data_IF_001867413327
#
_entry.id   IF_001867413327
#
_cell.length_a   1.000
_cell.length_b   1.000
_cell.length_c   1.000
_cell.angle_alpha   90.00
_cell.angle_beta   90.00
_cell.angle_gamma   90.00
#
_symmetry.space_group_name_H-M   'P 1'
#
loop_
_entity.id
_entity.type
_entity.pdbx_description
1 polymer ?
#
# COMPACT_ATOMS: atom_id res chain seq x y z
N UNK A 1 19.01 -4.48 -9.91
CA UNK A 1 18.91 -2.77 -9.33
C UNK A 1 18.21 -1.63 -10.29
N UNK A 2 17.55 -1.73 -11.72
CA UNK A 2 17.31 -0.87 -12.08
C UNK A 2 15.47 -0.91 -12.30
N UNK A 3 14.70 -1.80 -11.61
CA UNK A 3 13.19 -1.43 -11.93
C UNK A 3 12.67 -1.33 -10.15
N UNK A 4 13.57 -1.09 -9.07
CA UNK A 4 13.06 -0.65 -8.04
C UNK A 4 13.20 0.86 -8.21
N UNK A 5 14.22 1.52 -9.30
CA UNK A 5 14.32 3.23 -8.93
C UNK A 5 12.73 3.67 -9.90
N UNK A 6 12.32 2.76 -10.64
CA UNK A 6 11.63 3.75 -11.58
C UNK A 6 9.57 3.30 -10.78
N UNK A 7 9.89 2.27 -10.12
CA UNK A 7 8.69 2.29 -9.26
C UNK A 7 8.01 3.59 -8.13
N UNK A 8 9.69 3.82 -7.55
CA UNK A 8 10.46 5.42 -6.92
C UNK A 8 9.88 6.07 -7.34
N UNK A 9 10.34 6.39 -8.54
CA UNK A 9 9.92 7.78 -9.50
C UNK A 9 8.46 7.69 -9.63
N UNK A 10 7.66 6.64 -10.06
CA UNK A 10 6.22 6.84 -10.23
C UNK A 10 5.26 7.12 -9.14
N UNK A 11 5.66 6.81 -8.05
CA UNK A 11 5.02 6.84 -6.68
C UNK A 11 5.18 8.52 -6.21
N UNK A 12 6.58 9.01 -6.57
CA UNK A 12 6.49 10.43 -6.50
C UNK A 12 5.95 11.38 -7.32
N UNK A 13 5.76 11.10 -8.21
CA UNK A 13 4.72 11.85 -9.36
C UNK A 13 3.51 11.49 -8.85
N UNK A 14 2.68 10.48 -8.63
CA UNK A 14 1.35 10.59 -8.43
C UNK A 14 1.09 11.35 -6.93
N UNK A 15 2.16 11.33 -5.96
CA UNK A 15 2.01 12.24 -4.68
C UNK A 15 1.97 13.37 -5.11
N UNK A 16 2.91 14.04 -5.57
CA UNK A 16 3.17 14.97 -6.11
C UNK A 16 1.97 15.85 -7.25
N UNK A 17 1.32 15.41 -7.64
CA UNK A 17 0.24 15.51 -8.64
C UNK A 17 -0.77 15.95 -7.46
N UNK A 18 -1.30 14.65 -6.74
CA UNK A 18 -2.61 14.95 -5.63
C UNK A 18 -2.24 15.95 -4.74
N UNK A 19 -1.00 16.18 -4.58
CA UNK A 19 -0.84 17.45 -3.65
C UNK A 19 -0.52 18.54 -4.27
N UNK A 20 -0.29 18.69 -5.85
CA UNK A 20 -0.38 20.08 -6.33
C UNK A 20 -2.02 20.68 -6.06
N UNK A 21 -3.17 19.57 -6.49
CA UNK A 21 -4.34 19.73 -6.78
C UNK A 21 -5.10 20.05 -5.25
N UNK A 22 -4.72 19.40 -4.71
CA UNK A 22 -4.85 20.21 -2.66
C UNK A 22 -4.64 21.14 -2.95
N UNK A 23 -3.84 21.87 -3.05
CA UNK A 23 -3.04 22.83 -2.87
C UNK A 23 -3.51 24.61 -3.47
N UNK A 24 -3.88 23.83 -4.90
CA UNK A 24 -4.67 24.70 -5.75
C UNK A 24 -6.11 24.88 -5.27
N UNK A 25 -6.28 23.56 -4.68
CA UNK A 25 -8.30 23.89 -4.23
C UNK A 25 -8.30 24.63 -3.44
N UNK A 26 -6.95 24.84 -2.18
CA UNK A 26 -7.17 25.31 -1.03
C UNK A 26 -7.26 27.16 -1.69
N UNK A 27 -5.85 27.05 -2.62
CA UNK A 27 -5.67 28.04 -2.72
C UNK A 27 -7.03 29.43 -3.48
N UNK A 28 -7.16 28.40 -4.12
CA UNK A 28 -8.94 28.92 -4.82
C UNK A 28 -10.13 29.31 -3.78
N UNK A 29 -10.31 28.57 -2.79
CA UNK A 29 -10.46 28.53 -1.46
C UNK A 29 -10.71 30.11 -0.76
N UNK A 30 -9.08 30.33 -0.56
CA UNK A 30 -8.70 31.13 -0.16
C UNK A 30 -9.02 32.38 -1.03
N UNK A 31 -8.89 32.62 -2.24
CA UNK A 31 -9.24 33.37 -2.99
C UNK A 31 -10.60 34.02 -2.77
N UNK A 32 -11.44 33.24 -3.03
CA UNK A 32 -12.83 33.06 -2.92
C UNK A 32 -13.20 34.50 -1.64
N UNK A 33 -12.40 33.53 -0.42
CA UNK A 33 -12.97 34.00 0.91
C UNK A 33 -12.34 34.90 1.18
N UNK A 34 -10.76 35.72 0.40
CA UNK A 34 -10.45 37.34 0.21
C UNK A 34 -11.30 38.24 -0.33
N UNK A 35 -12.09 37.75 -1.18
CA UNK A 35 -13.12 38.41 -2.04
C UNK A 35 -14.25 38.57 -1.54
N UNK A 36 -14.54 38.01 -0.56
CA UNK A 36 -15.74 37.68 0.28
C UNK A 36 -15.62 38.47 1.57
N UNK A 37 -14.28 38.53 2.05
CA UNK A 37 -13.77 39.44 3.73
C UNK A 37 -13.73 40.95 2.74
N UNK A 38 -13.41 41.38 1.65
CA UNK A 38 -13.05 42.32 0.75
C UNK A 38 -14.43 42.96 1.14
N UNK A 39 -15.59 42.47 0.29
CA UNK A 39 -16.51 43.03 0.09
C UNK A 39 -17.36 43.51 1.52
N UNK A 40 -17.01 42.45 2.43
CA UNK A 40 -18.03 42.59 3.40
C UNK A 40 -17.50 43.85 4.18
N UNK A 41 -16.12 44.23 3.95
CA UNK A 41 -15.09 44.90 4.71
C UNK A 41 -15.61 46.28 4.20
N UNK A 42 -15.72 46.21 3.05
CA UNK A 42 -16.04 47.51 2.00
C UNK A 42 -17.82 47.89 2.43
N UNK A 43 -18.65 47.15 2.77
CA UNK A 43 -20.19 47.02 3.13
C UNK A 43 -20.17 47.64 4.50
N UNK A 44 -19.19 47.48 5.37
CA UNK A 44 -18.84 47.82 6.90
C UNK A 44 -18.61 49.20 7.12
N UNK A 45 -17.30 49.66 5.76
CA UNK A 45 -16.94 50.59 6.04
C UNK A 45 -17.68 51.79 5.44
N UNK A 46 -18.95 51.51 4.52
CA UNK A 46 -19.67 52.33 3.75
C UNK A 46 -20.76 52.67 4.51
N UNK A 47 -21.19 51.26 5.89
CA UNK A 47 -22.27 51.53 6.73
C UNK A 47 -21.68 52.23 7.84
N UNK A 48 -20.83 52.16 8.24
CA UNK A 48 -19.89 53.22 9.59
C UNK A 48 -19.33 54.15 9.28
N UNK A 49 -19.77 55.49 9.33
CA UNK A 49 -19.08 56.19 9.01
C UNK A 49 -17.81 56.78 10.39
N UNK A 50 -17.10 55.76 10.78
CA UNK A 50 -15.89 55.83 11.65
C UNK A 50 -14.64 56.09 10.80
N UNK A 51 -14.13 57.40 11.01
CA UNK A 51 -12.53 56.97 10.64
C UNK A 51 -11.05 56.35 10.70
N UNK A 52 -11.59 55.40 11.81
CA UNK A 52 -10.93 54.04 12.00
C UNK A 52 -11.19 52.92 11.21
N UNK A 53 -12.75 52.63 10.86
CA UNK A 53 -12.51 51.72 9.82
C UNK A 53 -12.47 52.09 8.88
N UNK A 54 -12.43 53.09 8.07
CA UNK A 54 -11.99 53.54 6.83
C UNK A 54 -10.36 53.40 6.48
N UNK A 55 -9.82 53.79 7.54
CA UNK A 55 -8.38 53.75 7.76
C UNK A 55 -7.65 52.18 7.12
N UNK A 56 -8.41 51.53 8.13
CA UNK A 56 -8.36 50.10 8.20
C UNK A 56 -8.55 49.33 7.09
N UNK A 57 -9.65 49.84 6.51
CA UNK A 57 -10.05 49.16 4.73
C UNK A 57 -9.13 49.36 3.86
N UNK A 58 -8.86 50.93 3.62
CA UNK A 58 -7.75 51.48 2.75
C UNK A 58 -6.37 50.87 2.48
N UNK A 59 -6.05 50.13 4.00
CA UNK A 59 -4.82 49.66 3.73
C UNK A 59 -4.94 48.07 4.10
N UNK A 60 -5.74 47.63 4.96
CA UNK A 60 -5.87 46.22 4.65
C UNK A 60 -6.64 45.68 3.41
N UNK A 61 -7.36 46.42 2.44
CA UNK A 61 -7.93 46.26 1.34
C UNK A 61 -7.42 46.11 0.45
N UNK A 62 -6.15 47.13 0.51
CA UNK A 62 -4.82 47.37 -0.58
C UNK A 62 -3.68 46.37 -0.53
N UNK A 63 -3.56 45.43 0.67
CA UNK A 63 -2.86 44.84 0.40
C UNK A 63 -3.75 43.09 0.20
N UNK A 64 -4.90 43.47 0.61
CA UNK A 64 -5.59 41.78 -0.14
C UNK A 64 -6.13 41.92 -1.77
N UNK A 65 -6.55 43.46 -2.39
CA UNK A 65 -6.36 43.70 -3.66
C UNK A 65 -4.78 43.22 -4.18
N UNK A 66 -4.12 43.56 -3.64
CA UNK A 66 -2.48 43.22 -4.38
C UNK A 66 -2.32 41.55 -4.59
N UNK A 67 -2.89 41.13 -3.42
CA UNK A 67 -2.56 39.58 -3.37
C UNK A 67 -3.63 38.62 -4.13
N UNK A 68 -4.58 39.32 -4.39
CA UNK A 68 -5.11 38.85 -5.34
C UNK A 68 -4.90 39.03 -6.58
N UNK A 69 -4.11 40.21 -7.53
CA UNK A 69 -3.99 39.92 -8.52
C UNK A 69 -2.49 39.50 -8.71
N UNK A 70 -1.69 39.56 -7.76
CA UNK A 70 -0.40 38.31 -7.67
C UNK A 70 -0.88 37.01 -7.91
N UNK A 71 -2.05 36.37 -7.73
CA UNK A 71 -2.45 35.28 -7.25
C UNK A 71 -3.07 35.05 -8.56
N UNK A 72 -4.31 36.10 -9.19
CA UNK A 72 -4.87 35.90 -10.63
C UNK A 72 -3.52 35.96 -11.28
N UNK A 73 -2.34 36.26 -11.24
CA UNK A 73 -1.19 35.82 -12.13
C UNK A 73 -0.72 34.79 -12.53
N UNK A 74 -0.61 34.26 -11.24
CA UNK A 74 0.11 33.15 -10.88
C UNK A 74 -0.78 31.72 -11.67
N UNK A 75 -2.42 32.20 -11.30
CA UNK A 75 -3.05 31.21 -11.73
C UNK A 75 -3.26 31.24 -13.93
N UNK A 76 -3.35 32.49 -14.34
CA UNK A 76 -3.02 33.03 -15.49
C UNK A 76 -1.72 32.04 -16.27
N UNK A 77 -0.57 32.67 -15.46
CA UNK A 77 0.78 31.93 -16.14
C UNK A 77 0.96 30.44 -15.99
N UNK A 78 0.05 29.94 -15.55
CA UNK A 78 0.13 28.24 -15.09
C UNK A 78 1.23 28.24 -13.86
N UNK A 79 1.91 29.24 -13.66
CA UNK A 79 3.32 28.56 -12.74
C UNK A 79 2.77 28.71 -10.92
N UNK A 80 2.02 27.25 -10.96
CA UNK A 80 1.73 26.74 -9.75
C UNK A 80 2.52 26.60 -8.68
N UNK A 81 4.27 25.91 -9.16
CA UNK A 81 5.16 25.47 -8.10
C UNK A 81 5.35 27.08 -7.45
N UNK A 82 4.96 27.81 -8.02
CA UNK A 82 5.51 29.48 -6.89
C UNK A 82 4.43 28.93 -5.77
N UNK A 83 3.52 28.39 -5.57
CA UNK A 83 2.37 28.57 -4.26
C UNK A 83 3.44 27.55 -3.29
N UNK A 84 3.51 26.83 -3.98
CA UNK A 84 5.18 25.60 -3.08
C UNK A 84 6.42 26.46 -2.62
N UNK A 85 6.78 27.52 -3.12
CA UNK A 85 7.77 27.81 -2.76
C UNK A 85 8.63 28.53 -1.99
N UNK A 86 9.50 28.76 -1.56
CA UNK A 86 9.51 29.57 -0.44
C UNK A 86 9.55 31.05 -0.31
N UNK A 87 9.91 31.49 -1.71
CA UNK A 87 9.51 32.49 -2.12
C UNK A 87 8.49 33.06 -1.98
N UNK A 88 7.15 32.37 -1.91
CA UNK A 88 5.58 32.54 -1.94
C UNK A 88 5.35 33.05 -0.16
N UNK A 89 5.86 32.15 0.37
CA UNK A 89 6.47 32.38 2.28
C UNK A 89 6.52 33.48 2.34
N UNK A 90 7.66 34.09 1.71
CA UNK A 90 8.52 35.21 2.32
C UNK A 90 7.52 36.14 1.46
N UNK A 91 6.63 36.21 1.09
CA UNK A 91 6.09 37.40 0.17
C UNK A 91 4.81 37.41 0.99
N UNK A 92 4.18 36.77 1.68
CA UNK A 92 3.16 36.94 2.89
C UNK A 92 3.96 37.24 3.59
N UNK A 93 5.08 36.46 4.06
CA UNK A 93 5.91 37.43 5.46
C UNK A 93 5.66 38.82 5.60
N UNK A 94 6.75 38.83 4.42
CA UNK A 94 6.52 41.03 4.06
C UNK A 94 5.11 41.30 4.07
N UNK A 95 4.35 40.74 3.45
CA UNK A 95 3.12 41.71 3.33
C UNK A 95 2.14 41.61 4.81
N UNK A 96 1.94 40.77 5.44
CA UNK A 96 1.61 40.76 6.80
C UNK A 96 2.42 41.59 7.83
N UNK A 97 3.60 41.09 7.44
CA UNK A 97 4.54 42.37 8.45
C UNK A 97 4.73 43.82 7.93
N UNK A 98 4.09 44.12 7.25
CA UNK A 98 4.18 45.68 6.56
C UNK A 98 2.59 46.29 6.79
N UNK A 99 1.49 45.39 6.80
CA UNK A 99 0.38 45.48 7.63
C UNK A 99 0.06 45.17 9.07
N UNK A 100 1.04 44.79 9.74
CA UNK A 100 0.87 45.00 11.10
C UNK A 100 1.56 45.86 11.81
N UNK A 101 2.86 46.50 11.05
CA UNK A 101 3.77 47.69 11.29
C UNK A 101 2.75 48.68 10.84
N UNK A 102 2.11 48.92 10.25
CA UNK A 102 0.96 50.11 9.38
C UNK A 102 0.20 50.48 10.52
N UNK A 103 -0.66 49.25 11.03
CA UNK A 103 -1.47 49.37 11.88
C UNK A 103 -1.45 49.08 13.33
N UNK A 104 -0.79 49.83 13.83
CA UNK A 104 -0.44 49.84 15.08
C UNK A 104 0.58 48.54 16.26
N UNK A 105 1.39 47.84 14.86
CA UNK A 105 2.52 46.94 15.61
C UNK A 105 1.94 45.87 16.69
N UNK A 106 2.12 45.51 17.92
CA UNK A 106 1.85 44.79 18.71
C UNK A 106 0.09 45.30 19.05
N UNK A 107 -0.42 46.60 18.86
CA UNK A 107 -1.80 46.62 19.02
C UNK A 107 -2.53 46.33 17.78
N UNK A 108 -1.84 45.91 16.87
CA UNK A 108 -2.92 45.19 15.52
C UNK A 108 -3.60 43.93 15.85
N UNK A 109 -4.82 44.27 14.85
CA UNK A 109 -5.82 42.86 15.19
C UNK A 109 -5.28 42.11 14.09
N UNK A 110 -4.04 42.51 13.23
CA UNK A 110 -3.83 41.33 11.89
C UNK A 110 -2.91 40.52 12.60
N UNK A 111 -2.35 40.65 13.71
CA UNK A 111 -0.83 40.14 14.04
C UNK A 111 -1.36 38.67 14.42
N UNK A 112 -2.91 37.87 14.62
CA UNK A 112 -3.09 36.55 14.39
C UNK A 112 -2.55 35.96 12.52
N UNK A 113 -2.43 37.00 12.29
CA UNK A 113 -2.47 36.48 10.81
C UNK A 113 -1.01 35.87 10.48
N UNK A 114 0.14 36.12 11.33
CA UNK A 114 1.54 35.20 11.50
C UNK A 114 1.48 34.11 11.99
N UNK A 115 -0.13 33.27 12.44
CA UNK A 115 -0.16 31.97 13.26
C UNK A 115 -0.46 31.17 12.14
N UNK A 116 -1.71 31.85 11.01
CA UNK A 116 -2.20 31.52 9.57
C UNK A 116 -0.96 30.90 8.93
N UNK A 117 0.49 31.97 8.86
CA UNK A 117 1.38 31.84 7.74
C UNK A 117 2.39 30.49 8.32
N UNK A 118 2.31 30.45 9.51
CA UNK A 118 3.17 29.60 10.25
C UNK A 118 1.94 27.75 9.69
N UNK A 119 1.38 27.89 10.10
CA UNK A 119 0.21 26.98 9.68
C UNK A 119 0.37 26.47 8.50
N UNK A 120 0.06 27.68 7.24
CA UNK A 120 -0.06 27.54 5.99
C UNK A 120 1.33 26.61 5.72
N UNK A 121 2.49 27.58 5.73
CA UNK A 121 3.88 26.74 5.63
C UNK A 121 3.83 25.34 5.52
N UNK A 122 3.39 24.82 6.99
CA UNK A 122 3.66 23.40 7.14
C UNK A 122 2.75 22.34 6.45
N UNK A 123 1.31 23.15 6.23
CA UNK A 123 0.98 22.80 5.02
C UNK A 123 1.13 22.07 3.87
N UNK A 124 1.44 23.49 3.09
CA UNK A 124 1.74 23.20 1.75
C UNK A 124 3.61 22.60 2.02
N UNK A 125 4.45 22.76 2.60
CA UNK A 125 5.58 22.14 2.86
C UNK A 125 5.98 21.38 3.90
N UNK A 126 5.74 20.42 4.43
CA UNK A 126 5.90 19.31 5.43
C UNK A 126 7.25 19.34 6.12
N UNK A 127 8.36 20.04 5.63
CA UNK A 127 9.66 20.02 5.45
C UNK A 127 10.60 19.49 6.83
N UNK A 128 10.65 18.96 7.51
CA UNK A 128 10.97 18.31 8.56
C UNK A 128 11.80 19.34 9.52
N UNK A 129 12.93 20.17 8.68
CA UNK A 129 13.87 20.83 8.94
C UNK A 129 13.87 22.36 9.24
N UNK A 130 12.67 22.51 8.78
CA UNK A 130 12.22 23.84 8.61
C UNK A 130 11.04 24.89 9.42
N UNK A 131 10.52 23.98 10.15
CA UNK A 131 9.47 24.71 11.32
C UNK A 131 10.14 25.41 12.17
N UNK A 132 11.19 25.07 12.68
CA UNK A 132 12.03 26.22 14.06
C UNK A 132 12.10 27.26 12.99
N UNK A 133 13.17 27.56 11.98
CA UNK A 133 13.87 28.33 11.63
C UNK A 133 12.52 29.34 10.90
N UNK A 134 11.50 28.76 10.30
CA UNK A 134 10.18 29.68 10.27
C UNK A 134 9.75 30.34 11.25
N UNK A 135 9.11 29.36 12.02
CA UNK A 135 8.66 29.91 13.42
C UNK A 135 9.71 31.41 13.40
N UNK A 136 10.77 31.32 13.73
CA UNK A 136 11.82 32.35 14.70
C UNK A 136 12.17 33.05 13.45
N UNK A 137 12.13 33.36 12.16
CA UNK A 137 11.36 34.24 10.92
C UNK A 137 10.46 34.98 11.11
N UNK A 138 9.14 34.67 10.99
CA UNK A 138 7.98 35.10 11.57
C UNK A 138 8.05 36.01 12.85
N UNK A 139 8.70 35.33 13.89
CA UNK A 139 8.76 35.58 15.27
C UNK A 139 9.94 36.87 14.89
N UNK A 140 10.98 37.00 14.16
CA UNK A 140 11.77 38.32 13.74
C UNK A 140 11.14 39.34 13.04
N UNK A 141 10.17 38.56 12.19
CA UNK A 141 9.17 39.83 11.74
C UNK A 141 8.07 40.66 12.26
N UNK A 142 7.78 39.64 13.15
CA UNK A 142 6.77 40.38 14.29
C UNK A 142 7.72 41.73 15.34
N UNK A 143 9.06 40.77 15.43
CA UNK A 143 9.21 41.99 16.10
C UNK A 143 10.09 43.10 15.67
N UNK A 144 10.17 42.99 14.17
CA UNK A 144 10.59 44.07 13.33
C UNK A 144 9.33 44.99 13.46
N UNK A 145 8.29 44.64 13.13
CA UNK A 145 6.91 45.49 13.15
C UNK A 145 6.55 45.94 14.22
N UNK A 146 6.83 45.90 15.17
CA UNK A 146 6.71 46.25 16.88
C UNK A 146 7.53 47.68 16.88
N UNK A 147 9.10 47.10 16.52
CA UNK A 147 10.25 47.79 16.84
C UNK A 147 9.46 49.03 15.94
N UNK A 148 9.47 48.49 14.62
CA UNK A 148 9.19 50.12 13.51
C UNK A 148 8.16 50.82 14.35
N UNK A 149 6.72 50.70 15.20
CA UNK A 149 5.36 50.80 15.53
C UNK A 149 6.42 52.20 16.95
N UNK A 150 7.30 51.08 17.76
CA UNK A 150 7.55 51.93 18.69
C UNK A 150 8.67 53.13 18.08
N UNK A 151 9.57 53.27 17.45
CA UNK A 151 9.69 54.08 16.48
C UNK A 151 9.07 55.77 16.19
N UNK A 152 7.59 55.40 16.43
CA UNK A 152 6.13 56.66 16.67
C UNK A 152 6.24 56.93 17.32
N UNK A 153 5.73 55.68 18.22
CA UNK A 153 4.64 55.43 19.37
C UNK A 153 5.36 56.04 20.31
N UNK A 154 6.71 55.56 20.75
CA UNK A 154 7.64 55.33 21.94
C UNK A 154 7.91 54.11 22.36
N UNK A 155 8.35 53.43 23.39
CA UNK A 155 8.48 51.84 23.39
C UNK A 155 7.33 51.78 24.47
N UNK A 156 6.34 50.84 24.34
CA UNK A 156 5.67 50.17 25.44
C UNK A 156 5.77 48.74 25.76
N UNK A 157 6.90 48.79 26.60
CA UNK A 157 7.54 47.21 27.27
C UNK A 157 6.44 46.41 27.84
N UNK A 158 5.41 46.89 28.75
CA UNK A 158 4.45 46.59 29.46
C UNK A 158 3.32 46.20 28.40
N UNK A 159 2.95 45.93 26.94
CA UNK A 159 2.32 45.51 26.59
C UNK A 159 1.84 43.93 26.54
N UNK A 160 1.07 43.85 27.70
CA UNK A 160 1.03 42.50 27.91
C UNK A 160 0.51 41.48 26.26
N UNK A 161 -0.48 41.98 25.62
CA UNK A 161 -0.74 41.41 24.01
C UNK A 161 1.05 40.99 23.48
N UNK A 162 1.26 41.81 23.38
CA UNK A 162 3.23 41.55 22.59
C UNK A 162 3.47 40.26 23.48
N UNK A 163 3.78 39.90 24.62
CA UNK A 163 4.11 38.32 24.66
C UNK A 163 3.34 36.98 24.46
N UNK A 164 2.24 37.92 24.67
CA UNK A 164 1.09 36.87 24.46
C UNK A 164 1.51 35.94 22.82
N UNK A 165 1.66 37.14 21.98
CA UNK A 165 1.51 37.03 20.36
C UNK A 165 2.89 36.21 20.19
N UNK A 166 4.05 36.26 20.89
CA UNK A 166 4.78 35.71 20.56
C UNK A 166 5.11 34.34 21.20
N UNK A 167 4.28 34.17 22.40
CA UNK A 167 3.66 32.88 22.68
C UNK A 167 3.27 32.33 21.70
N UNK A 168 2.17 32.35 21.56
CA UNK A 168 1.01 31.98 20.57
C UNK A 168 2.08 31.74 19.45
N UNK A 169 2.89 32.32 19.05
CA UNK A 169 3.32 32.03 17.27
C UNK A 169 4.55 31.18 17.76
N UNK A 170 5.13 31.20 18.67
CA UNK A 170 6.02 29.87 18.97
C UNK A 170 5.42 28.73 19.56
N UNK A 171 4.22 28.76 20.24
CA UNK A 171 3.45 27.33 20.16
C UNK A 171 2.50 26.85 19.22
N UNK A 172 2.37 27.85 18.01
CA UNK A 172 1.59 27.11 17.10
C UNK A 172 3.01 26.39 16.32
N UNK A 173 4.06 27.34 15.98
CA UNK A 173 5.41 26.32 14.91
C UNK A 173 5.56 25.21 15.85
N UNK A 174 5.92 25.15 17.24
CA UNK A 174 6.10 23.67 17.87
C UNK A 174 5.10 22.76 17.62
N UNK A 175 3.89 23.34 18.29
CA UNK A 175 2.47 22.34 17.70
C UNK A 175 2.43 21.85 16.16
N UNK A 176 2.96 22.42 15.00
CA UNK A 176 3.07 22.18 13.85
C UNK A 176 4.32 21.47 13.70
N UNK A 177 5.02 21.53 14.46
CA UNK A 177 6.84 21.02 14.53
C UNK A 177 6.51 19.17 14.30
N UNK A 178 5.85 19.25 15.78
CA UNK A 178 4.94 18.27 16.55
C UNK A 178 3.98 17.19 15.58
N UNK A 179 2.93 17.82 14.83
CA UNK A 179 2.40 17.17 13.69
C UNK A 179 3.06 16.39 12.99
N UNK A 180 3.93 17.20 11.84
CA UNK A 180 4.58 16.66 10.89
C UNK A 180 5.30 15.70 11.06
N UNK A 181 5.94 15.54 12.59
CA UNK A 181 6.63 14.57 13.30
C UNK A 181 5.24 13.47 13.12
N UNK A 182 4.38 13.53 13.22
CA UNK A 182 3.66 12.47 14.11
C UNK A 182 3.06 11.81 12.17
N UNK A 183 2.90 12.64 11.41
CA UNK A 183 2.20 12.77 10.04
C UNK A 183 3.10 11.56 9.58
N UNK A 184 4.72 11.58 9.32
CA UNK A 184 5.64 11.33 8.53
C UNK A 184 5.99 10.02 9.25
N UNK A 185 5.49 9.85 10.46
CA UNK A 185 5.81 8.39 11.35
C UNK A 185 4.43 7.63 11.21
N UNK A 186 3.45 7.99 10.95
CA UNK A 186 2.23 7.09 9.98
C UNK A 186 2.50 6.96 8.55
N UNK A 187 2.66 7.85 7.38
CA UNK A 187 3.11 7.96 6.04
C UNK A 187 4.17 6.56 6.05
N UNK A 188 5.25 6.94 6.96
CA UNK A 188 6.88 5.56 7.20
C UNK A 188 5.76 3.85 7.84
N UNK A 189 5.36 4.60 8.67
CA UNK A 189 4.91 2.87 9.17
C UNK A 189 3.54 2.60 8.29
N UNK A 190 2.78 3.18 7.41
CA UNK A 190 1.88 2.58 6.39
C UNK A 190 2.65 2.25 5.32
N UNK A 191 3.57 2.66 4.45
CA UNK A 191 4.59 2.04 3.92
C UNK A 191 5.50 0.90 4.24
N UNK A 192 6.37 0.67 5.29
CA UNK A 192 6.67 -0.01 6.35
C UNK A 192 5.36 -1.67 6.13
N UNK A 193 4.05 -1.19 6.43
CA UNK A 193 3.64 -2.49 6.40
C UNK A 193 3.01 -2.99 4.88
N UNK A 194 3.18 -1.84 4.09
CA UNK A 194 2.52 -2.46 3.12
C UNK A 194 3.68 -2.94 1.91
N UNK A 195 5.42 -2.72 2.55
CA UNK A 195 6.21 -3.72 1.96
C UNK A 195 6.34 -4.46 2.17
N UNK A 196 5.99 -4.60 3.80
CA UNK A 196 6.52 -6.03 4.84
C UNK A 196 5.33 -7.30 4.16
N UNK A 197 4.12 -6.82 3.59
CA UNK A 197 3.13 -7.29 3.15
C UNK A 197 3.30 -7.89 1.76
N UNK A 198 3.59 -7.08 0.42
CA UNK A 198 4.38 -7.20 -0.84
C UNK A 198 5.62 -8.62 -0.70
N UNK A 199 6.85 -8.60 0.29
CA UNK A 199 7.58 -9.15 0.43
C UNK A 199 7.14 -10.43 1.41
N UNK A 200 6.51 -10.44 1.86
CA UNK A 200 6.03 -11.51 3.04
C UNK A 200 5.21 -12.42 1.69
N UNK A 201 4.12 -11.60 1.20
CA UNK A 201 3.29 -12.15 -0.34
C UNK A 201 4.07 -13.09 -1.42
N UNK A 202 5.21 -12.54 -1.49
CA UNK A 202 6.47 -12.66 -2.65
C UNK A 202 7.14 -14.03 -2.02
N UNK A 203 7.54 -13.83 -0.85
CA UNK A 203 8.38 -14.70 -0.36
C UNK A 203 7.48 -16.29 -0.33
N UNK A 204 6.48 -16.38 0.12
CA UNK A 204 5.39 -17.02 0.07
C UNK A 204 5.32 -17.94 -1.13
N UNK A 205 4.55 -16.97 -1.99
CA UNK A 205 4.73 -17.43 -3.29
C UNK A 205 5.97 -18.11 -4.00
N UNK A 206 7.37 -17.43 -3.96
CA UNK A 206 8.64 -18.22 -4.16
C UNK A 206 8.42 -19.85 -3.57
N UNK A 207 8.45 -19.93 -2.60
CA UNK A 207 8.33 -21.11 -0.99
C UNK A 207 7.21 -21.86 -2.31
N UNK A 208 6.27 -21.43 -2.16
CA UNK A 208 5.39 -22.25 -2.86
C UNK A 208 5.76 -22.82 -4.07
N UNK A 209 6.21 -22.08 -5.22
CA UNK A 209 6.39 -22.02 -6.55
C UNK A 209 7.79 -23.40 -6.99
N UNK A 210 8.68 -23.16 -5.59
CA UNK A 210 9.79 -24.26 -5.30
C UNK A 210 9.68 -25.28 -5.12
N UNK A 211 8.50 -25.68 -3.73
CA UNK A 211 8.33 -27.20 -3.37
C UNK A 211 8.04 -27.92 -4.67
N UNK A 212 8.55 -29.29 -5.12
CA UNK A 212 8.56 -30.02 -5.64
C UNK A 212 6.85 -30.61 -6.14
N UNK A 213 6.40 -30.57 -5.26
CA UNK A 213 4.83 -31.07 -5.05
C UNK A 213 3.89 -29.81 -5.93
N UNK A 214 3.11 -30.37 -6.43
CA UNK A 214 1.67 -29.75 -7.06
C UNK A 214 1.37 -29.21 -6.10
N UNK A 215 0.38 -27.81 -6.17
CA UNK A 215 -0.29 -27.60 -5.07
C UNK A 215 -1.34 -26.73 -5.16
N UNK A 216 -3.08 -26.97 -5.02
CA UNK A 216 -3.81 -26.36 -5.91
C UNK A 216 -5.13 -25.96 -4.77
N UNK A 217 -5.30 -24.60 -4.59
CA UNK A 217 -6.36 -24.37 -3.75
C UNK A 217 -7.56 -24.17 -4.48
N UNK A 218 -8.70 -24.93 -3.43
CA UNK A 218 -10.03 -24.58 -4.16
C UNK A 218 -11.14 -24.20 -3.10
N UNK A 219 -12.11 -23.45 -3.42
CA UNK A 219 -13.12 -23.33 -2.35
C UNK A 219 -14.20 -24.42 -2.10
N UNK A 220 -15.38 -24.25 -1.65
CA UNK A 220 -16.23 -25.39 -0.65
C UNK A 220 -17.22 -25.58 -2.42
N UNK A 221 -17.10 -24.52 -3.32
CA UNK A 221 -18.13 -24.92 -4.92
C UNK A 221 -16.75 -25.33 -5.32
N UNK A 222 -15.70 -25.97 -5.22
CA UNK A 222 -15.10 -27.29 -5.54
C UNK A 222 -13.85 -26.12 -6.92
N UNK A 223 -14.08 -24.93 -6.85
CA UNK A 223 -13.90 -24.03 -7.80
C UNK A 223 -12.06 -23.63 -7.37
N UNK A 224 -10.98 -24.03 -8.85
CA UNK A 224 -10.08 -23.78 -7.96
C UNK A 224 -9.81 -22.04 -8.26
N UNK A 225 -9.18 -21.48 -6.89
CA UNK A 225 -8.79 -20.23 -6.56
C UNK A 225 -7.69 -19.86 -6.78
N UNK A 226 -6.63 -20.60 -6.39
CA UNK A 226 -5.00 -20.73 -6.95
C UNK A 226 -4.44 -21.86 -6.77
N UNK A 227 -3.00 -21.99 -7.62
CA UNK A 227 -2.26 -23.18 -7.64
C UNK A 227 -0.96 -22.56 -7.82
N UNK A 228 0.30 -23.62 -7.43
CA UNK A 228 1.76 -23.02 -7.53
C UNK A 228 1.52 -22.93 -9.09
N UNK A 229 3.13 -22.88 -9.43
CA UNK A 229 3.68 -23.25 -10.51
C UNK A 229 3.82 -24.87 -11.06
N UNK A 230 4.22 -25.76 -9.92
CA UNK A 230 4.48 -27.16 -10.04
C UNK A 230 3.32 -27.99 -10.51
N UNK A 231 1.74 -27.35 -10.08
CA UNK A 231 0.58 -27.52 -10.54
C UNK A 231 0.22 -27.29 -12.20
N UNK A 232 0.65 -26.19 -12.68
CA UNK A 232 0.38 -25.95 -14.04
C UNK A 232 1.30 -26.73 -14.81
N UNK A 233 1.95 -27.08 -14.30
CA UNK A 233 3.48 -28.36 -15.05
C UNK A 233 2.58 -29.50 -15.27
N UNK A 234 2.10 -30.00 -13.86
CA UNK A 234 1.63 -31.41 -13.45
C UNK A 234 0.80 -31.42 -14.13
N UNK A 235 -0.20 -30.79 -14.44
CA UNK A 235 -1.69 -31.06 -15.05
C UNK A 235 -1.52 -30.48 -16.51
N UNK A 236 -0.62 -29.53 -16.71
CA UNK A 236 -0.42 -29.61 -18.14
C UNK A 236 -1.04 -28.09 -18.71
N UNK A 237 -1.77 -27.72 -17.81
CA UNK A 237 -2.70 -26.62 -17.83
C UNK A 237 -2.08 -25.03 -17.61
N UNK A 238 -2.38 -24.56 -18.55
CA UNK A 238 -2.11 -23.18 -18.41
C UNK A 238 -2.98 -22.37 -17.02
N UNK A 239 -2.37 -21.62 -16.76
CA UNK A 239 -3.20 -21.09 -15.39
C UNK A 239 -4.53 -20.41 -15.79
N UNK A 240 -4.89 -19.60 -16.94
CA UNK A 240 -6.45 -19.37 -17.16
C UNK A 240 -7.46 -19.95 -17.33
N UNK A 241 -6.71 -21.81 -18.08
CA UNK A 241 -7.60 -22.83 -17.60
C UNK A 241 -7.85 -23.67 -16.65
N UNK A 242 -6.75 -23.67 -15.73
CA UNK A 242 -6.64 -24.40 -14.39
C UNK A 242 -7.88 -23.23 -13.58
N UNK A 243 -7.49 -21.93 -13.32
CA UNK A 243 -8.38 -21.02 -12.04
C UNK A 243 -9.76 -20.87 -12.81
N UNK A 244 -10.60 -20.95 -11.84
CA UNK A 244 -12.33 -21.34 -11.96
C UNK A 244 -12.23 -22.13 -12.91
N UNK A 245 -11.62 -23.45 -12.90
CA UNK A 245 -12.60 -24.66 -13.48
C UNK A 245 -12.79 -25.59 -12.10
N UNK A 246 -13.52 -26.51 -12.10
CA UNK A 246 -13.94 -27.04 -10.94
C UNK A 246 -12.63 -28.46 -10.63
N UNK A 247 -12.40 -28.52 -9.53
CA UNK A 247 -10.94 -29.85 -9.59
C UNK A 247 -11.55 -30.73 -9.34
N UNK A 248 -12.90 -31.38 -9.30
CA UNK A 248 -13.25 -32.95 -9.25
C UNK A 248 -13.08 -32.99 -11.03
N UNK A 249 -13.18 -32.41 -12.20
CA UNK A 249 -13.24 -32.65 -13.39
C UNK A 249 -11.62 -33.22 -13.85
N UNK A 250 -10.87 -33.41 -13.15
CA UNK A 250 -9.35 -33.68 -13.50
C UNK A 250 -9.19 -34.70 -12.41
N UNK A 251 -9.68 -35.32 -11.81
CA UNK A 251 -9.71 -36.65 -11.05
C UNK A 251 -10.60 -37.78 -11.93
N UNK A 252 -10.23 -38.88 -11.84
CA UNK A 252 -10.80 -39.95 -12.35
C UNK A 252 -12.07 -40.15 -11.99
N UNK A 253 -13.39 -40.90 -12.00
CA UNK A 253 -14.45 -41.00 -11.48
C UNK A 253 -14.67 -42.80 -11.54
N UNK A 254 -14.25 -43.52 -10.74
CA UNK A 254 -14.74 -44.67 -10.56
C UNK A 254 -16.34 -44.81 -9.72
N UNK A 255 -17.20 -43.73 -9.59
CA UNK A 255 -17.96 -44.17 -8.70
C UNK A 255 -17.65 -43.36 -7.20
N UNK A 256 -17.00 -43.49 -6.59
CA UNK A 256 -16.49 -43.16 -4.82
C UNK A 256 -16.19 -41.87 -5.18
N UNK A 257 -15.84 -41.00 -6.25
CA UNK A 257 -15.89 -39.61 -5.72
C UNK A 257 -16.29 -38.66 -5.00
N UNK A 258 -18.01 -39.10 -5.38
CA UNK A 258 -18.60 -38.27 -4.29
C UNK A 258 -18.56 -38.17 -2.86
N UNK A 259 -18.83 -39.90 -2.70
CA UNK A 259 -18.32 -40.35 -1.15
C UNK A 259 -17.03 -40.20 -0.97
N UNK A 260 -16.15 -39.11 -1.17
CA UNK A 260 -14.83 -39.18 -0.91
C UNK A 260 -14.94 -37.71 -0.55
N UNK A 261 -15.54 -37.00 -1.40
CA UNK A 261 -15.72 -35.72 -0.80
C UNK A 261 -16.46 -35.07 -0.04
N UNK A 262 -17.89 -36.01 0.24
CA UNK A 262 -18.30 -36.25 1.41
C UNK A 262 -17.55 -35.94 2.84
N UNK A 263 -16.83 -37.16 2.69
CA UNK A 263 -16.05 -37.60 3.89
C UNK A 263 -14.95 -35.81 3.99
N UNK A 264 -14.36 -35.70 3.21
CA UNK A 264 -13.69 -34.53 3.47
C UNK A 264 -14.46 -33.48 3.80
N UNK A 265 -15.61 -32.48 3.22
CA UNK A 265 -16.18 -32.12 3.71
C UNK A 265 -16.53 -31.89 4.99
N UNK A 266 -16.60 -33.19 6.04
CA UNK A 266 -17.11 -33.80 7.50
C UNK A 266 -15.85 -33.50 8.00
N UNK A 267 -15.08 -34.23 7.71
CA UNK A 267 -13.41 -34.65 8.19
C UNK A 267 -12.50 -33.27 8.45
N UNK A 268 -12.82 -32.86 6.58
CA UNK A 268 -11.76 -31.36 6.92
C UNK A 268 -10.30 -31.60 6.33
N UNK A 269 -10.46 -33.22 6.36
CA UNK A 269 -9.18 -33.84 5.75
C UNK A 269 -9.09 -34.77 5.25
N UNK A 270 -8.43 -35.45 4.05
CA UNK A 270 -8.49 -36.48 2.92
C UNK A 270 -7.07 -36.67 2.61
N UNK A 271 -6.46 -37.72 2.71
CA UNK A 271 -5.13 -38.66 2.32
C UNK A 271 -5.96 -39.78 1.76
N UNK A 272 -5.90 -39.70 0.63
CA UNK A 272 -6.24 -40.83 -0.52
C UNK A 272 -5.50 -41.12 -1.29
N UNK A 273 -5.19 -42.12 -2.47
CA UNK A 273 -4.82 -42.26 -3.25
C UNK A 273 -5.77 -42.21 -4.35
N UNK A 274 -5.36 -41.07 -5.72
CA UNK A 274 -6.47 -40.74 -6.50
C UNK A 274 -5.59 -40.78 -8.17
N UNK A 275 -6.67 -41.06 -9.04
CA UNK A 275 -5.90 -41.08 -10.78
C UNK A 275 -6.76 -39.54 -10.56
N UNK A 276 -5.14 -38.79 -11.35
CA UNK A 276 -5.85 -37.38 -11.89
C UNK A 276 -5.02 -37.28 -13.26
N UNK A 277 -6.05 -36.78 -14.09
CA UNK A 277 -6.43 -37.02 -15.33
C UNK A 277 -5.89 -35.63 -15.97
N UNK A 278 -4.38 -35.86 -16.32
CA UNK A 278 -3.76 -34.70 -17.18
C UNK A 278 -3.98 -34.39 -18.46
N UNK A 279 -3.75 -33.07 -18.96
CA UNK A 279 -4.02 -32.60 -20.32
C UNK A 279 -3.63 -33.44 -21.39
N UNK A 280 -3.01 -34.28 -21.13
CA UNK A 280 -2.28 -35.25 -22.39
C UNK A 280 -3.11 -36.34 -22.21
N UNK A 281 -3.78 -36.84 -21.67
CA UNK A 281 -4.60 -37.81 -21.28
C UNK A 281 -3.99 -39.15 -20.64
N UNK A 282 -2.80 -38.52 -20.23
CA UNK A 282 -1.62 -39.82 -19.48
C UNK A 282 -2.65 -39.52 -17.66
N UNK A 283 -3.01 -40.55 -17.57
CA UNK A 283 -3.30 -40.97 -16.20
C UNK A 283 -1.86 -41.03 -15.32
N UNK A 284 -1.99 -39.87 -13.82
CA UNK A 284 -1.15 -39.91 -12.86
C UNK A 284 -1.71 -40.84 -11.75
N UNK A 285 -1.08 -41.44 -10.93
CA UNK A 285 -1.48 -42.07 -9.44
C UNK A 285 -0.80 -41.07 -8.51
N UNK A 286 -1.42 -40.42 -8.02
CA UNK A 286 -1.02 -39.48 -6.94
C UNK A 286 -1.45 -40.12 -5.12
N UNK A 287 -0.75 -40.18 -4.45
CA UNK A 287 -1.07 -39.83 -3.25
C UNK A 287 -1.68 -38.43 -2.88
N UNK A 288 -2.56 -38.08 -2.39
CA UNK A 288 -3.49 -36.81 -2.26
C UNK A 288 -3.49 -36.28 -1.10
N UNK A 289 -2.95 -34.96 -0.03
CA UNK A 289 -3.20 -34.88 0.93
C UNK A 289 -3.82 -33.34 0.75
N UNK A 290 -5.24 -33.45 1.50
CA UNK A 290 -5.90 -32.19 1.33
C UNK A 290 -6.20 -32.03 2.69
N UNK A 291 -6.27 -30.48 3.08
CA UNK A 291 -6.37 -29.95 4.15
C UNK A 291 -7.40 -28.86 4.26
N UNK A 292 -8.67 -28.68 5.10
CA UNK A 292 -9.45 -27.29 5.25
C UNK A 292 -8.86 -26.72 6.05
N UNK A 293 -8.92 -24.82 5.57
CA UNK A 293 -8.52 -23.86 6.40
C UNK A 293 -9.87 -23.01 6.16
N UNK A 294 -9.64 -22.19 7.24
CA UNK A 294 -10.73 -20.64 7.47
C UNK A 294 -9.65 -19.89 6.72
N UNK A 295 -9.98 -19.09 5.33
CA UNK A 295 -9.47 -17.78 4.70
C UNK A 295 -10.09 -16.87 4.54
N UNK A 296 -10.43 -15.60 4.63
CA UNK A 296 -11.54 -14.23 4.57
C UNK A 296 -12.74 -14.99 5.35
N UNK A 297 -13.23 -15.80 6.01
CA UNK A 297 -14.65 -16.16 6.58
C UNK A 297 -14.50 -17.30 5.66
N UNK A 298 -14.35 -17.68 4.80
CA UNK A 298 -14.69 -18.82 3.73
C UNK A 298 -13.59 -20.34 4.09
N UNK A 299 -14.30 -21.31 4.06
CA UNK A 299 -13.71 -22.29 3.74
C UNK A 299 -13.05 -22.83 2.51
N UNK A 300 -11.68 -23.70 2.68
CA UNK A 300 -10.72 -23.41 1.26
C UNK A 300 -10.44 -25.24 1.30
N UNK A 301 -9.66 -25.44 0.87
CA UNK A 301 -8.91 -26.36 0.53
C UNK A 301 -7.84 -26.72 -0.23
N UNK A 302 -6.61 -26.79 0.54
CA UNK A 302 -5.47 -27.20 0.11
C UNK A 302 -5.11 -28.40 -0.41
N UNK A 303 -5.02 -29.12 -1.52
CA UNK A 303 -4.30 -30.34 -2.52
C UNK A 303 -3.01 -30.08 -2.71
N UNK A 304 -1.97 -30.71 -2.02
CA UNK A 304 -1.12 -31.06 -2.23
C UNK A 304 -0.73 -32.75 -2.82
N UNK A 305 -0.16 -33.16 -3.94
CA UNK A 305 -0.17 -34.08 -4.78
C UNK A 305 1.17 -34.57 -5.01
N UNK A 306 1.67 -35.81 -4.31
CA UNK A 306 2.43 -36.81 -4.69
C UNK A 306 2.79 -37.84 -5.56
N UNK A 307 3.11 -37.17 -6.68
CA UNK A 307 3.56 -38.33 -7.95
C UNK A 307 4.29 -39.90 -7.12
N UNK A 308 3.26 -40.99 -7.18
CA UNK A 308 3.79 -42.14 -7.12
C UNK A 308 3.78 -43.18 -7.76
N UNK A 309 3.10 -42.52 -9.20
CA UNK A 309 3.54 -43.11 -10.84
C UNK A 309 4.85 -43.84 -10.87
N UNK A 310 6.00 -43.07 -11.11
CA UNK A 310 6.96 -44.48 -11.16
C UNK A 310 6.95 -45.31 -9.90
N UNK A 311 6.64 -45.15 -8.98
CA UNK A 311 6.76 -45.81 -7.59
C UNK A 311 5.67 -47.01 -7.48
N UNK A 312 4.63 -46.51 -8.71
CA UNK A 312 3.99 -47.92 -8.40
C UNK A 312 4.02 -48.88 -10.00
N UNK A 313 4.78 -48.25 -10.97
CA UNK A 313 5.04 -49.03 -12.18
C UNK A 313 6.44 -50.02 -11.76
N UNK A 314 7.21 -49.48 -11.23
CA UNK A 314 8.53 -50.40 -10.70
C UNK A 314 7.88 -51.50 -9.90
N UNK A 315 7.28 -51.14 -8.83
CA UNK A 315 6.58 -52.36 -7.93
C UNK A 315 5.87 -53.03 -8.75
N UNK A 316 4.63 -52.64 -9.48
CA UNK A 316 3.59 -53.75 -10.26
C UNK A 316 5.09 -54.51 -11.28
N UNK A 317 6.27 -54.05 -11.73
CA UNK A 317 7.38 -54.48 -12.87
C UNK A 317 7.64 -55.45 -12.16
N UNK A 318 8.20 -55.26 -10.45
CA UNK A 318 9.05 -55.64 -9.84
C UNK A 318 8.00 -57.34 -9.22
N UNK A 319 6.42 -56.88 -9.12
CA UNK A 319 5.70 -57.71 -8.67
C UNK A 319 5.89 -59.41 -9.86
N UNK A 320 5.97 -58.68 -11.21
CA UNK A 320 5.48 -59.28 -12.13
C UNK A 320 6.84 -60.37 -12.42
N UNK A 321 8.32 -59.59 -12.32
CA UNK A 321 9.61 -60.57 -12.10
C UNK A 321 9.39 -61.42 -11.31
N UNK A 322 8.72 -61.23 -10.02
CA UNK A 322 8.75 -62.01 -9.23
C UNK A 322 8.05 -63.46 -9.62
N UNK A 323 7.05 -62.63 -10.00
CA UNK A 323 6.10 -64.44 -10.54
C UNK A 323 6.61 -65.01 -11.67
N UNK A 324 7.38 -64.28 -12.61
CA UNK A 324 8.22 -65.21 -13.52
C UNK A 324 9.27 -65.71 -13.31
N UNK A 325 10.10 -65.58 -11.87
CA UNK A 325 11.33 -66.17 -11.56
C UNK A 325 10.72 -67.13 -10.73
N UNK A 326 9.71 -67.20 -10.14
CA UNK A 326 8.69 -68.25 -9.37
C UNK A 326 8.42 -69.08 -10.16
N UNK A 327 7.15 -69.03 -11.43
CA UNK A 327 7.36 -70.26 -12.36
C UNK A 327 8.19 -70.71 -13.29
N UNK A 328 9.52 -70.05 -13.76
CA UNK A 328 10.70 -70.41 -14.49
C UNK A 328 11.48 -71.34 -12.99
N UNK A 329 11.25 -71.21 -11.95
CA UNK A 329 12.19 -72.11 -10.70
C UNK A 329 11.04 -73.33 -10.85
N UNK A 330 10.18 -73.02 -10.55
CA UNK A 330 9.13 -74.22 -10.50
C UNK A 330 8.82 -75.21 -12.11
N UNK A 331 9.34 -74.92 -13.50
CA UNK A 331 9.78 -75.67 -14.56
C UNK A 331 10.86 -76.23 -14.42
N UNK A 332 11.95 -75.73 -13.97
CA UNK A 332 13.45 -76.12 -13.27
C UNK A 332 13.38 -77.39 -12.69
N UNK A 333 12.62 -77.51 -11.36
CA UNK A 333 12.79 -78.70 -10.53
C UNK A 333 11.60 -79.95 -11.37
N UNK A 334 10.44 -79.30 -12.16
CA UNK A 334 9.57 -80.42 -13.01
C UNK A 334 10.88 -81.18 -13.67
N UNK A 335 11.64 -80.36 -14.67
CA UNK A 335 12.53 -80.44 -15.52
C UNK A 335 13.75 -81.83 -14.75
N UNK A 336 14.33 -81.21 -13.75
CA UNK A 336 15.66 -82.03 -13.11
C UNK A 336 14.80 -83.03 -12.34
N UNK A 337 13.55 -83.29 -11.70
CA UNK A 337 13.02 -84.30 -11.82
C UNK A 337 12.26 -85.58 -12.56
N UNK A 338 12.46 -85.20 -13.44
CA UNK A 338 11.73 -85.55 -15.13
C UNK A 338 13.51 -86.34 -15.27
N UNK A 339 14.64 -85.51 -15.63
CA UNK A 339 15.80 -86.12 -15.68
C UNK A 339 16.64 -86.89 -14.65
N UNK A 340 16.17 -86.82 -13.53
CA UNK A 340 17.04 -88.08 -12.49
C UNK A 340 15.99 -89.18 -12.40
N UNK A 341 14.72 -89.20 -12.82
CA UNK A 341 13.69 -90.29 -12.51
C UNK A 341 14.09 -90.74 -14.05
N UNK A 342 14.48 -90.24 -15.23
CA UNK A 342 15.13 -90.60 -16.16
C UNK A 342 16.58 -91.48 -16.36
N UNK A 343 17.43 -91.28 -15.52
CA UNK A 343 18.60 -91.98 -15.18
C UNK A 343 18.80 -93.07 -14.44
N UNK A 344 17.29 -92.82 -13.72
CA UNK A 344 17.32 -94.07 -12.20
C UNK A 344 17.02 -95.26 -13.34
N UNK A 345 15.83 -94.98 -14.24
CA UNK A 345 15.01 -95.79 -14.92
C UNK A 345 16.01 -96.55 -15.93
N UNK A 346 16.89 -95.56 -16.91
CA UNK A 346 18.12 -96.46 -17.35
C UNK A 346 18.89 -97.09 -16.58
N UNK A 347 19.71 -96.86 -15.55
CA UNK A 347 20.50 -97.40 -14.30
C UNK A 347 19.59 -98.74 -14.02
N UNK A 348 19.06 -98.97 -13.83
CA UNK A 348 17.93 -100.07 -13.33
C UNK A 348 17.83 -101.24 -14.96
N UNK A 349 17.67 -100.85 -15.74
CA UNK A 349 17.67 -101.83 -17.20
C UNK A 349 18.96 -102.38 -17.76
#
# INVERSE_FOLDING_TARGET
>A
MLRSTKKRRGHASSVGSGRMALVLDVEWFFLILRYVTYGILAILTLATQQSLLHNLFVIAGSSVLMHNIVSHWFFYTRQYNFFISIWNFFLYLLDVGLLVAMTGGARSPFVPLFLFLVVGFHVYSPRTGSSFWITLTVCATYAFATIMDWIFSGPDLLHLPLYINFFLIAFCGWIMGMLARVVRGLEQDAAYKSNALESSETTLRAILNHTAHPIVVYGENEFIVDANESAYEFLELSKEKLIGSRFRSYLFDDGSLETVFEDLRETGELHHEMLVLAGSAMERSVFMHIHSFLGEGRRLYVALFHDITHQKEVQETTLLAQQRMEKANLELQRVMNMRTAFYVSIANR
#
